data_IF_239370855319
#
_entry.id   IF_239370855319
#
_cell.length_a   1.000
_cell.length_b   1.000
_cell.length_c   1.000
_cell.angle_alpha   90.00
_cell.angle_beta   90.00
_cell.angle_gamma   90.00
#
_symmetry.space_group_name_H-M   'P 1'
#
loop_
_entity.id
_entity.type
_entity.pdbx_description
1 polymer ?
#
# COMPACT_ATOMS: atom_id res chain seq x y z
N UNK A 1 -14.07 -44.99 43.87
CA UNK A 1 -14.81 -43.92 43.08
C UNK A 1 -13.90 -43.53 41.87
N UNK A 2 -14.40 -43.70 41.35
CA UNK A 2 -14.00 -43.51 39.41
C UNK A 2 -14.50 -42.13 39.61
N UNK A 3 -13.53 -41.37 39.06
CA UNK A 3 -14.15 -39.68 38.71
C UNK A 3 -12.90 -39.51 37.24
N UNK A 4 -13.19 -40.02 36.23
CA UNK A 4 -12.94 -39.41 34.77
C UNK A 4 -13.37 -38.00 34.22
N UNK A 5 -12.29 -37.11 34.41
CA UNK A 5 -13.32 -36.06 33.70
C UNK A 5 -12.55 -35.94 32.46
N UNK A 6 -13.79 -36.71 31.73
CA UNK A 6 -13.74 -36.14 30.13
C UNK A 6 -13.23 -35.13 29.52
N UNK A 7 -12.61 -34.57 28.98
CA UNK A 7 -11.78 -33.10 28.38
C UNK A 7 -12.98 -32.72 27.29
N UNK A 8 -13.36 -31.47 28.21
CA UNK A 8 -14.33 -30.66 26.36
C UNK A 8 -13.55 -29.81 25.92
N UNK A 9 -12.37 -30.44 24.85
CA UNK A 9 -11.96 -29.70 23.70
C UNK A 9 -13.26 -28.80 22.54
N UNK A 10 -13.37 -27.56 23.73
CA UNK A 10 -14.74 -26.68 23.06
C UNK A 10 -13.65 -26.53 21.62
N UNK A 11 -13.73 -26.92 20.47
CA UNK A 11 -13.57 -26.79 19.23
C UNK A 11 -14.82 -25.72 18.55
N UNK A 12 -14.33 -24.78 18.62
CA UNK A 12 -14.96 -23.08 18.24
C UNK A 12 -14.62 -23.48 16.72
N UNK A 13 -15.34 -24.23 15.92
CA UNK A 13 -15.22 -23.79 14.79
C UNK A 13 -16.08 -22.37 14.21
N UNK A 14 -15.20 -21.60 14.87
CA UNK A 14 -15.32 -20.29 14.54
C UNK A 14 -15.12 -19.83 12.60
N UNK A 15 -15.67 -19.22 12.13
CA UNK A 15 -16.05 -19.15 10.40
C UNK A 15 -14.57 -17.96 10.49
N UNK A 16 -13.82 -18.63 9.28
CA UNK A 16 -12.75 -17.45 9.43
C UNK A 16 -13.10 -16.68 9.09
N UNK A 17 -12.83 -15.29 9.38
CA UNK A 17 -13.07 -14.08 9.18
C UNK A 17 -12.93 -12.60 10.50
N UNK A 18 -14.27 -13.66 11.31
CA UNK A 18 -14.91 -12.49 12.69
C UNK A 18 -13.61 -13.28 13.59
N UNK A 19 -13.26 -14.03 14.40
CA UNK A 19 -12.58 -14.03 15.24
C UNK A 19 -10.95 -14.35 14.87
N UNK A 20 -10.12 -13.47 16.09
CA UNK A 20 -8.66 -14.15 15.72
C UNK A 20 -8.60 -15.45 15.79
N UNK A 21 -7.67 -16.10 15.02
CA UNK A 21 -7.56 -17.27 14.84
C UNK A 21 -6.43 -17.69 15.86
N UNK A 22 -7.07 -18.74 17.19
CA UNK A 22 -6.35 -18.89 18.03
C UNK A 22 -6.18 -20.46 18.37
N UNK A 23 -5.29 -20.68 17.24
CA UNK A 23 -4.78 -22.54 17.57
C UNK A 23 -4.19 -22.59 18.66
N UNK A 24 -4.11 -23.74 19.48
CA UNK A 24 -3.59 -24.20 20.50
C UNK A 24 -2.26 -25.00 19.79
N UNK A 25 -2.43 -25.61 18.67
CA UNK A 25 -1.39 -26.28 18.08
C UNK A 25 -0.03 -25.02 17.74
N UNK A 26 1.16 -25.49 17.31
CA UNK A 26 2.12 -24.29 16.84
C UNK A 26 2.28 -24.94 15.22
N UNK A 27 2.11 -26.19 14.93
CA UNK A 27 1.65 -26.44 13.47
C UNK A 27 0.77 -25.85 12.41
N UNK A 28 -0.42 -25.86 13.34
CA UNK A 28 -1.48 -25.19 13.10
C UNK A 28 -1.26 -23.42 12.90
N UNK A 29 -1.23 -23.00 13.39
CA UNK A 29 -0.14 -21.14 13.46
C UNK A 29 0.74 -21.30 12.25
N UNK A 30 1.54 -21.81 12.25
CA UNK A 30 2.62 -22.00 10.97
C UNK A 30 1.90 -21.83 9.88
N UNK A 31 0.92 -23.49 9.65
CA UNK A 31 0.27 -23.75 8.29
C UNK A 31 -0.23 -22.43 7.66
N UNK A 32 -1.36 -21.88 8.96
CA UNK A 32 -2.01 -20.83 8.96
C UNK A 32 -1.29 -19.07 8.34
N UNK A 33 -0.34 -19.01 8.78
CA UNK A 33 0.81 -18.29 8.55
C UNK A 33 1.74 -18.16 7.35
N UNK A 34 1.73 -19.49 6.94
CA UNK A 34 2.18 -19.65 5.65
C UNK A 34 1.01 -19.70 4.76
N UNK A 35 0.18 -19.64 4.69
CA UNK A 35 -1.45 -19.19 3.86
C UNK A 35 -2.13 -17.68 3.89
N UNK A 36 -0.92 -17.47 4.64
CA UNK A 36 -1.01 -15.58 4.70
C UNK A 36 -2.47 -15.36 5.84
N UNK A 37 -3.35 -16.44 6.75
CA UNK A 37 -4.42 -16.03 7.19
C UNK A 37 -4.28 -15.34 8.95
N UNK A 38 -2.97 -16.19 9.15
CA UNK A 38 -2.45 -15.67 10.73
C UNK A 38 -1.51 -14.85 10.25
N UNK A 39 -1.34 -13.88 11.56
CA UNK A 39 0.41 -12.89 12.03
C UNK A 39 0.39 -13.09 13.18
N UNK A 40 1.61 -13.32 13.44
CA UNK A 40 1.97 -13.42 15.13
C UNK A 40 2.08 -12.30 15.83
N UNK A 41 1.38 -11.82 16.81
CA UNK A 41 1.28 -10.75 17.96
C UNK A 41 2.29 -9.69 17.73
N UNK A 42 3.33 -10.63 17.72
CA UNK A 42 4.87 -9.89 18.25
C UNK A 42 5.65 -10.21 16.52
N UNK A 43 5.16 -10.55 15.66
CA UNK A 43 5.86 -10.62 13.99
C UNK A 43 6.31 -9.29 14.03
N UNK A 44 5.17 -8.00 14.30
CA UNK A 44 5.20 -6.70 14.03
C UNK A 44 5.10 -5.78 15.26
N UNK A 45 5.91 -5.87 16.24
CA UNK A 45 6.12 -5.35 17.36
C UNK A 45 7.30 -4.72 16.96
N UNK A 46 7.86 -4.44 15.85
CA UNK A 46 8.82 -3.76 15.12
C UNK A 46 8.36 -2.65 14.96
N UNK A 47 8.36 -1.76 15.90
CA UNK A 47 8.13 0.25 15.83
C UNK A 47 7.72 0.18 14.49
N UNK A 48 6.14 0.61 15.23
CA UNK A 48 5.53 1.72 13.80
C UNK A 48 6.42 2.66 13.41
N UNK A 49 7.02 2.97 11.98
CA UNK A 49 7.97 3.45 11.58
C UNK A 49 7.08 5.20 11.49
N UNK A 50 7.78 5.83 12.52
CA UNK A 50 7.41 7.06 12.88
C UNK A 50 7.05 7.49 11.31
N UNK A 51 6.65 8.30 11.34
CA UNK A 51 6.62 9.22 9.34
C UNK A 51 7.71 10.25 9.39
N UNK A 52 8.56 10.99 10.65
CA UNK A 52 9.73 11.69 10.50
C UNK A 52 10.79 10.83 10.13
N UNK A 53 10.69 9.34 10.51
CA UNK A 53 12.09 8.35 10.15
C UNK A 53 11.94 7.77 8.63
N UNK A 54 10.43 7.37 8.57
CA UNK A 54 10.20 6.96 7.06
C UNK A 54 10.87 7.72 6.15
N UNK A 55 10.40 9.35 5.92
CA UNK A 55 10.94 10.65 5.63
C UNK A 55 12.22 10.75 5.38
N UNK A 56 13.29 10.37 6.58
CA UNK A 56 14.35 10.87 6.74
C UNK A 56 15.03 9.48 5.79
N UNK A 57 14.62 7.97 5.74
CA UNK A 57 15.12 6.63 5.19
C UNK A 57 15.05 7.21 3.69
N UNK A 58 14.03 7.73 2.74
CA UNK A 58 13.45 8.00 1.99
C UNK A 58 14.48 9.16 1.36
N UNK A 59 14.28 10.18 1.91
CA UNK A 59 15.63 11.05 1.42
C UNK A 59 17.04 10.67 1.40
N UNK A 60 17.36 10.22 2.74
CA UNK A 60 18.70 8.65 2.10
C UNK A 60 19.06 7.99 1.48
N UNK A 61 18.06 7.51 0.71
CA UNK A 61 18.19 6.49 -0.42
C UNK A 61 18.25 7.36 -1.55
N UNK A 62 17.51 7.81 -1.92
CA UNK A 62 17.18 8.94 -3.21
C UNK A 62 16.86 10.39 -3.31
N UNK A 63 18.37 11.17 -2.99
CA UNK A 63 17.86 12.84 -2.41
C UNK A 63 17.66 13.58 -3.04
N UNK A 64 17.56 12.88 -4.60
CA UNK A 64 17.33 13.72 -5.84
C UNK A 64 16.28 12.96 -6.66
N UNK A 65 15.48 12.36 -6.65
CA UNK A 65 13.98 12.12 -7.34
C UNK A 65 13.06 12.94 -6.80
N UNK A 66 12.17 13.18 -7.84
CA UNK A 66 11.05 14.39 -7.76
C UNK A 66 9.84 13.34 -6.66
N UNK A 67 9.56 11.76 -6.55
CA UNK A 67 8.61 11.59 -6.42
C UNK A 67 8.67 10.68 -4.66
N UNK A 68 9.94 11.37 -4.43
CA UNK A 68 10.10 11.12 -2.46
C UNK A 68 8.92 11.93 -1.91
N UNK A 69 8.19 12.65 -2.18
CA UNK A 69 7.20 13.41 -1.64
C UNK A 69 6.08 12.59 -1.74
N UNK A 70 5.51 12.26 -2.68
CA UNK A 70 4.91 11.22 -2.96
C UNK A 70 4.58 9.43 -2.27
N UNK A 71 5.57 9.42 -2.24
CA UNK A 71 5.77 8.01 -1.44
C UNK A 71 5.69 8.57 0.10
N UNK A 72 5.68 9.38 0.74
CA UNK A 72 6.12 9.96 1.71
C UNK A 72 4.26 10.06 2.41
N UNK A 73 3.24 10.58 1.32
CA UNK A 73 1.89 10.67 1.13
C UNK A 73 1.44 9.61 1.69
N UNK A 74 1.62 8.43 0.58
CA UNK A 74 1.24 7.60 0.87
C UNK A 74 1.18 6.55 2.40
N UNK A 75 2.61 6.66 2.80
CA UNK A 75 2.97 6.10 4.30
C UNK A 75 2.26 6.87 5.21
N UNK A 76 2.08 8.09 4.89
CA UNK A 76 1.19 9.10 5.75
C UNK A 76 -0.53 8.35 5.73
N UNK A 77 -1.11 8.36 4.42
CA UNK A 77 -2.36 7.49 4.45
C UNK A 77 -2.01 6.41 4.87
N UNK A 78 -1.39 5.47 5.10
CA UNK A 78 -1.17 4.36 5.61
C UNK A 78 -1.30 3.73 6.76
N UNK A 79 -0.70 4.62 7.35
CA UNK A 79 -1.00 4.74 9.21
C UNK A 79 -2.25 5.60 9.41
N UNK A 80 -2.52 6.50 9.35
CA UNK A 80 -3.58 7.37 9.22
C UNK A 80 -5.13 5.87 9.62
N UNK A 81 -5.15 5.29 8.15
CA UNK A 81 -6.26 4.42 7.95
C UNK A 81 -5.84 3.02 8.92
N UNK A 82 -4.95 3.04 9.70
CA UNK A 82 -4.98 1.76 10.41
C UNK A 82 -4.79 0.71 9.35
N UNK A 83 -3.59 0.62 8.83
CA UNK A 83 -2.84 -0.40 7.97
C UNK A 83 -2.98 -1.97 8.46
N UNK A 84 -2.16 -1.78 9.65
CA UNK A 84 -1.76 -3.14 10.45
C UNK A 84 -2.94 -3.85 10.81
N UNK A 85 -4.27 -3.14 11.23
CA UNK A 85 -5.72 -3.74 11.39
C UNK A 85 -6.67 -3.99 10.14
N UNK A 86 -6.70 -3.14 9.24
CA UNK A 86 -7.14 -3.24 7.96
C UNK A 86 -7.01 -3.33 6.91
N UNK A 87 -5.69 -3.42 6.17
CA UNK A 87 -4.67 -3.68 5.01
C UNK A 87 -5.63 -3.49 4.15
N UNK A 88 -6.76 -3.95 3.88
CA UNK A 88 -7.95 -3.88 2.29
C UNK A 88 -8.17 -2.36 2.64
N UNK A 89 -8.91 -2.07 3.78
CA UNK A 89 -9.34 -0.63 3.83
C UNK A 89 -8.76 0.32 3.69
N UNK A 90 -6.99 0.17 4.28
CA UNK A 90 -6.39 1.27 4.30
C UNK A 90 -5.98 1.46 2.91
N UNK A 91 -5.55 0.37 1.86
CA UNK A 91 -5.21 0.34 1.04
C UNK A 91 -6.02 1.08 -0.44
N UNK A 92 -7.42 0.51 -0.35
CA UNK A 92 -8.19 1.27 -1.46
C UNK A 92 -8.38 2.94 -0.95
N UNK A 93 -8.19 3.17 -0.27
CA UNK A 93 -8.02 4.85 0.14
C UNK A 93 -6.74 5.16 0.02
N UNK A 94 -5.33 4.86 0.28
CA UNK A 94 -4.44 4.95 -0.72
C UNK A 94 -3.91 4.82 -1.60
N UNK A 95 -4.32 3.63 -2.28
CA UNK A 95 -3.79 3.74 -3.81
C UNK A 95 -3.72 4.62 -4.69
N UNK A 96 -4.56 5.89 -4.30
CA UNK A 96 -4.23 7.15 -5.48
C UNK A 96 -2.88 7.55 -5.18
N UNK A 97 -2.29 7.72 -4.18
CA UNK A 97 -1.04 8.01 -4.05
C UNK A 97 0.63 7.00 -4.60
N UNK A 98 -0.12 5.67 -4.63
CA UNK A 98 1.06 4.71 -5.15
C UNK A 98 0.76 5.30 -6.13
N UNK A 99 -0.30 5.45 -7.33
CA UNK A 99 -0.80 5.70 -8.77
C UNK A 99 -0.15 6.95 -9.30
N UNK A 100 -0.30 8.26 -8.13
CA UNK A 100 0.83 9.08 -9.01
C UNK A 100 1.95 8.91 -8.88
N UNK A 101 2.72 8.39 -7.84
CA UNK A 101 3.83 7.74 -6.92
C UNK A 101 4.84 6.85 -8.59
N UNK A 102 3.65 6.03 -9.22
CA UNK A 102 3.98 5.36 -9.98
C UNK A 102 4.00 6.16 -11.51
N UNK A 103 3.33 6.84 -11.76
CA UNK A 103 3.32 8.01 -13.02
C UNK A 103 4.55 9.01 -12.78
N UNK A 104 4.72 9.11 -11.85
CA UNK A 104 6.26 10.33 -11.82
C UNK A 104 6.81 9.40 -11.71
N UNK A 105 7.24 8.14 -11.55
CA UNK A 105 8.39 7.38 -12.03
C UNK A 105 8.77 6.99 -13.01
N UNK A 106 7.60 6.99 -13.73
CA UNK A 106 7.86 6.61 -15.14
C UNK A 106 8.32 8.23 -16.25
N UNK A 107 7.66 9.10 -15.26
CA UNK A 107 7.48 10.79 -15.95
C UNK A 107 9.70 11.00 -15.87
N UNK A 108 9.94 10.80 -14.58
CA UNK A 108 11.28 10.25 -13.94
C UNK A 108 12.13 9.56 -14.90
N UNK A 109 12.14 8.42 -15.39
CA UNK A 109 13.02 7.58 -15.95
C UNK A 109 13.09 8.03 -17.71
N UNK A 110 11.87 8.69 -18.03
CA UNK A 110 11.25 9.56 -19.22
C UNK A 110 12.59 10.99 -19.58
N UNK A 111 12.44 11.79 -18.49
CA UNK A 111 13.54 12.90 -18.65
C UNK A 111 14.80 12.32 -18.66
N UNK A 112 14.79 11.11 -17.91
CA UNK A 112 16.81 11.15 -17.92
C UNK A 112 17.20 10.45 -18.62
N UNK A 113 16.26 9.22 -19.57
CA UNK A 113 16.44 8.75 -20.72
C UNK A 113 16.56 9.93 -22.20
N UNK A 114 15.72 10.99 -22.14
CA UNK A 114 15.39 11.34 -23.18
C UNK A 114 14.40 11.07 -24.05
N UNK A 115 13.54 10.33 -23.60
CA UNK A 115 12.30 9.55 -24.63
C UNK A 115 11.08 10.97 -24.73
N UNK A 116 11.19 10.53 -25.91
CA UNK A 116 10.14 11.46 -26.91
C UNK A 116 9.27 10.72 -28.16
N UNK A 117 8.39 11.83 -28.44
CA UNK A 117 8.07 11.05 -29.58
C UNK A 117 7.66 12.26 -30.81
N UNK A 118 7.27 12.14 -31.82
CA UNK A 118 6.94 12.50 -32.61
C UNK A 118 5.51 13.34 -32.97
N UNK A 119 4.92 14.28 -32.83
CA UNK A 119 3.92 14.69 -32.88
C UNK A 119 3.19 15.41 -34.03
N UNK A 120 2.34 14.91 -34.30
CA UNK A 120 1.48 15.18 -35.47
C UNK A 120 0.86 16.82 -35.92
N UNK A 121 0.62 16.79 -37.12
CA UNK A 121 0.09 18.05 -37.12
C UNK A 121 -0.90 18.85 -36.44
N UNK A 122 -0.85 20.08 -36.38
CA UNK A 122 -2.10 20.63 -35.32
C UNK A 122 -3.56 20.26 -36.21
N UNK A 123 -4.46 19.77 -35.35
CA UNK A 123 -5.89 19.16 -36.50
C UNK A 123 -6.16 20.64 -36.65
N UNK A 124 -6.94 20.46 -38.06
CA UNK A 124 -7.46 22.07 -38.38
C UNK A 124 -8.80 22.59 -37.48
N UNK A 125 -9.08 21.55 -36.44
CA UNK A 125 -10.45 22.36 -35.60
C UNK A 125 -9.77 22.41 -34.02
N UNK A 126 -8.20 22.55 -34.41
CA UNK A 126 -7.39 22.37 -32.79
C UNK A 126 -8.53 23.33 -31.84
N UNK A 127 -9.04 24.79 -32.69
CA UNK A 127 -9.84 25.23 -31.45
C UNK A 127 -11.57 25.06 -31.62
N UNK A 128 -12.36 25.13 -30.59
CA UNK A 128 -13.78 25.06 -30.93
C UNK A 128 -14.43 26.96 -31.68
N UNK A 129 -13.68 27.46 -31.34
CA UNK A 129 -14.15 28.91 -31.85
C UNK A 129 -12.92 29.77 -32.21
N UNK A 130 -12.94 30.30 -33.58
CA UNK A 130 -12.03 31.45 -34.28
C UNK A 130 -11.29 32.19 -32.76
N UNK A 131 -12.43 32.74 -32.36
CA UNK A 131 -12.21 33.69 -31.26
C UNK A 131 -11.44 32.94 -30.19
N UNK A 132 -11.88 31.67 -29.95
CA UNK A 132 -11.27 31.16 -28.71
C UNK A 132 -9.69 31.29 -28.39
N UNK A 133 -8.97 31.57 -27.47
CA UNK A 133 -7.96 31.57 -26.88
C UNK A 133 -7.59 30.36 -27.44
N UNK A 134 -6.26 29.79 -27.78
CA UNK A 134 -5.42 28.85 -27.56
C UNK A 134 -4.30 28.41 -26.63
N UNK A 135 -4.66 28.33 -25.62
CA UNK A 135 -3.68 27.53 -24.80
C UNK A 135 -2.78 26.57 -24.85
N UNK A 136 -0.97 27.30 -24.83
CA UNK A 136 -0.22 26.56 -24.98
C UNK A 136 -0.01 25.82 -24.40
N UNK A 137 -0.14 23.89 -24.29
CA UNK A 137 0.59 22.89 -23.29
C UNK A 137 1.70 22.36 -23.54
N UNK A 138 2.47 22.02 -22.69
CA UNK A 138 3.98 21.65 -23.00
C UNK A 138 3.90 20.34 -23.10
#
# INVERSE_FOLDING_TARGET
>A
MSGEGHGSHDVSHGIPGIDSFRSTSPWLRSLARNAGLYRYPHADSGAELSETRFEKLVKEDDPKSTCTPLLVQEHKCLSGHGFDSDPSHAATKCVKWYNEWMQCKWDEEKMKMGYGYMEDLPARKHRAYIAAPNYQYS
#
